data_IF_485257228868
#
_entry.id   IF_485257228868
#
_cell.length_a   1.000
_cell.length_b   1.000
_cell.length_c   1.000
_cell.angle_alpha   90.00
_cell.angle_beta   90.00
_cell.angle_gamma   90.00
#
_symmetry.space_group_name_H-M   'P 1'
#
loop_
_entity.id
_entity.type
_entity.pdbx_description
1 polymer ?
#
# COMPACT_ATOMS: atom_id res chain seq x y z
N UNK A 1 -2.89 14.49 -27.97
CA UNK A 1 -1.54 14.19 -26.94
C UNK A 1 -1.36 14.35 -25.30
N UNK A 2 -1.20 13.42 -24.85
CA UNK A 2 -1.36 13.31 -23.05
C UNK A 2 -0.06 14.95 -22.27
N UNK A 3 -1.42 15.85 -21.57
CA UNK A 3 -0.90 16.90 -20.95
C UNK A 3 -0.73 17.00 -19.37
N UNK A 4 0.56 16.63 -18.79
CA UNK A 4 0.51 16.73 -17.57
C UNK A 4 1.12 17.87 -17.28
N UNK A 5 1.08 18.68 -15.39
CA UNK A 5 0.96 19.72 -15.45
C UNK A 5 2.02 19.96 -14.37
N UNK A 6 2.89 19.18 -14.91
CA UNK A 6 4.35 18.94 -13.79
C UNK A 6 5.12 19.88 -14.19
N UNK A 7 5.03 20.78 -15.19
CA UNK A 7 6.11 21.39 -15.72
C UNK A 7 7.40 21.15 -16.11
N UNK A 8 8.54 21.43 -15.35
CA UNK A 8 9.85 20.67 -15.61
C UNK A 8 10.11 19.54 -15.12
N UNK A 9 9.17 18.87 -14.12
CA UNK A 9 9.32 17.70 -13.09
C UNK A 9 9.45 16.58 -14.25
N UNK A 10 9.08 15.29 -13.74
CA UNK A 10 9.15 13.85 -14.49
C UNK A 10 8.13 13.40 -13.51
N UNK A 11 7.20 12.85 -14.09
CA UNK A 11 6.55 11.60 -13.34
C UNK A 11 6.93 11.14 -12.15
N UNK A 12 8.10 10.49 -12.45
CA UNK A 12 8.91 9.65 -11.73
C UNK A 12 9.48 10.64 -10.21
N UNK A 13 9.83 11.83 -10.31
CA UNK A 13 10.34 12.52 -9.47
C UNK A 13 8.71 13.04 -8.25
N UNK A 14 7.66 12.94 -9.45
CA UNK A 14 6.61 13.43 -8.59
C UNK A 14 6.12 12.40 -7.68
N UNK A 15 6.30 11.23 -8.27
CA UNK A 15 6.24 9.82 -7.32
C UNK A 15 7.13 10.31 -6.37
N UNK A 16 7.78 10.16 -6.19
CA UNK A 16 8.91 9.80 -5.18
C UNK A 16 8.52 11.22 -4.53
N UNK A 17 8.24 12.53 -4.46
CA UNK A 17 7.55 13.67 -3.92
C UNK A 17 6.72 12.98 -3.06
N UNK A 18 5.65 12.28 -3.41
CA UNK A 18 4.66 11.67 -2.91
C UNK A 18 4.72 11.25 -1.94
N UNK A 19 5.89 10.03 -2.07
CA UNK A 19 5.82 8.99 -1.55
C UNK A 19 6.62 9.40 0.16
N UNK A 20 7.08 10.88 -0.28
CA UNK A 20 8.38 11.22 0.84
C UNK A 20 6.91 12.11 1.71
N UNK A 21 6.03 12.70 0.79
CA UNK A 21 4.62 14.19 1.93
C UNK A 21 4.04 12.73 2.32
N UNK A 22 3.97 11.24 2.53
CA UNK A 22 3.48 10.40 3.25
C UNK A 22 4.00 9.74 3.70
N UNK A 23 4.99 10.46 4.22
CA UNK A 23 6.07 9.53 5.37
C UNK A 23 6.67 8.26 4.83
N UNK A 24 6.88 8.29 3.56
CA UNK A 24 7.54 7.01 2.90
C UNK A 24 6.79 5.86 2.39
N UNK A 25 5.54 6.32 2.64
CA UNK A 25 4.57 5.27 2.11
C UNK A 25 3.86 5.08 0.47
N UNK A 26 4.16 4.58 0.36
CA UNK A 26 3.90 3.95 -1.33
C UNK A 26 2.27 4.58 -1.74
N UNK A 27 2.17 5.43 -2.94
CA UNK A 27 1.24 6.39 -2.98
C UNK A 27 0.46 5.28 -4.52
N UNK A 28 -1.30 5.09 -4.99
CA UNK A 28 -1.29 4.45 -5.51
C UNK A 28 -1.13 5.65 -6.80
N UNK A 29 -1.94 4.60 -7.92
CA UNK A 29 -1.77 5.31 -9.30
C UNK A 29 -2.71 6.35 -9.76
N UNK A 30 -3.85 6.17 -8.75
CA UNK A 30 -5.19 7.08 -9.27
C UNK A 30 -4.44 8.36 -8.11
N UNK A 31 -3.55 8.32 -7.40
CA UNK A 31 -3.19 10.13 -6.51
C UNK A 31 -2.15 10.15 -7.39
N UNK A 32 -1.55 9.63 -8.22
CA UNK A 32 -0.65 10.53 -9.33
C UNK A 32 -1.19 10.78 -9.99
N UNK A 33 -1.75 10.01 -10.70
CA UNK A 33 -2.09 10.92 -12.26
C UNK A 33 -2.91 12.03 -12.07
N UNK A 34 -3.92 11.96 -10.90
CA UNK A 34 -4.75 13.05 -10.18
C UNK A 34 -3.51 14.27 -10.29
N UNK A 35 -2.81 14.14 -9.38
CA UNK A 35 -1.60 15.15 -9.03
C UNK A 35 -0.75 15.68 -9.99
N UNK A 36 -0.85 14.60 -11.06
CA UNK A 36 0.19 15.10 -12.10
C UNK A 36 -0.49 15.77 -13.33
N UNK A 37 -1.81 15.76 -13.57
CA UNK A 37 -2.65 15.76 -14.74
C UNK A 37 -3.96 17.13 -13.76
N UNK A 38 -3.82 17.80 -12.94
CA UNK A 38 -4.87 18.85 -12.36
C UNK A 38 -4.02 20.32 -12.49
N UNK A 39 -4.28 20.60 -13.36
CA UNK A 39 -4.03 21.88 -13.31
C UNK A 39 -3.67 22.78 -11.98
N UNK A 40 -3.11 23.19 -11.68
CA UNK A 40 -2.46 24.02 -10.10
C UNK A 40 -3.73 25.36 -10.06
N UNK A 41 -3.79 25.93 -11.48
CA UNK A 41 -4.39 27.51 -11.28
C UNK A 41 -5.92 27.08 -11.13
N UNK A 42 -6.25 26.24 -12.26
CA UNK A 42 -8.00 25.74 -12.36
C UNK A 42 -8.29 24.74 -11.39
N UNK A 43 -7.20 23.88 -10.54
CA UNK A 43 -7.84 23.05 -9.74
C UNK A 43 -8.65 21.51 -10.43
N UNK A 44 -8.42 21.89 -12.10
CA UNK A 44 -9.34 20.63 -12.38
C UNK A 44 -8.32 19.55 -13.48
N UNK A 45 -8.80 18.45 -13.73
CA UNK A 45 -8.13 18.25 -15.03
C UNK A 45 -8.32 18.50 -16.52
N UNK A 46 -7.65 19.10 -17.48
CA UNK A 46 -8.06 19.55 -18.41
C UNK A 46 -8.02 18.46 -19.87
N UNK A 47 -7.31 17.61 -19.23
CA UNK A 47 -6.88 16.60 -20.72
C UNK A 47 -8.17 15.41 -20.12
N UNK A 48 -9.35 15.86 -21.32
CA UNK A 48 -10.81 14.68 -21.19
C UNK A 48 -10.24 13.36 -21.05
N UNK A 49 -9.55 12.43 -21.96
CA UNK A 49 -8.69 11.15 -21.54
C UNK A 49 -9.19 10.83 -20.01
N UNK A 50 -7.78 12.15 -19.50
CA UNK A 50 -7.23 11.41 -18.02
C UNK A 50 -8.59 11.60 -17.29
N UNK A 51 -9.17 12.38 -17.60
CA UNK A 51 -10.70 12.36 -16.55
C UNK A 51 -11.60 11.96 -16.42
N UNK A 52 -11.72 11.47 -17.86
CA UNK A 52 -12.77 10.19 -18.28
C UNK A 52 -12.03 8.88 -17.27
N UNK A 53 -10.70 8.48 -17.35
CA UNK A 53 -10.03 7.28 -16.89
C UNK A 53 -10.40 7.86 -15.02
N UNK A 54 -9.95 9.11 -14.27
CA UNK A 54 -9.95 9.13 -13.44
C UNK A 54 -11.52 9.13 -12.63
N UNK A 55 -12.83 9.80 -13.34
CA UNK A 55 -14.00 9.40 -13.04
C UNK A 55 -14.50 7.87 -13.06
N UNK A 56 -13.92 7.46 -14.01
CA UNK A 56 -14.22 6.06 -14.10
C UNK A 56 -14.12 5.05 -12.86
N UNK A 57 -12.72 5.51 -12.54
CA UNK A 57 -12.33 4.87 -11.40
C UNK A 57 -12.65 4.80 -10.25
N UNK A 58 -13.00 5.91 -9.94
CA UNK A 58 -13.81 6.85 -8.97
C UNK A 58 -14.85 6.12 -8.48
N UNK A 59 -16.04 6.16 -9.72
CA UNK A 59 -17.16 5.80 -9.60
C UNK A 59 -16.90 3.86 -9.14
N UNK A 60 -15.77 3.50 -9.70
CA UNK A 60 -15.88 1.67 -9.40
C UNK A 60 -15.03 1.75 -8.17
N UNK A 61 -14.42 3.11 -7.72
CA UNK A 61 -14.05 2.76 -6.08
C UNK A 61 -15.22 3.10 -5.45
N UNK A 62 -16.25 4.06 -5.67
CA UNK A 62 -17.40 3.98 -4.94
C UNK A 62 -18.54 3.02 -4.44
N UNK A 63 -18.66 2.74 -5.75
CA UNK A 63 -19.38 1.71 -5.68
C UNK A 63 -18.89 0.02 -5.39
N UNK A 64 -17.64 -0.44 -5.62
CA UNK A 64 -17.13 -1.22 -4.25
C UNK A 64 -16.99 -1.01 -3.19
N UNK A 65 -17.30 0.29 -2.73
CA UNK A 65 -17.28 0.54 -1.33
C UNK A 65 -18.87 0.37 -0.88
N UNK A 66 -19.78 0.65 -1.17
CA UNK A 66 -20.67 0.41 -1.01
C UNK A 66 -21.35 -0.81 -0.16
N UNK A 67 -21.64 -0.84 1.17
CA UNK A 67 -22.11 -2.35 1.85
C UNK A 67 -23.66 -2.75 0.75
N UNK A 68 -23.40 -3.94 0.32
CA UNK A 68 -24.53 -4.93 -0.17
C UNK A 68 -25.34 -5.00 0.53
N UNK A 69 -26.54 -3.96 0.50
CA UNK A 69 -27.49 -4.20 1.20
C UNK A 69 -28.85 -5.46 1.54
N UNK A 70 -28.25 -6.66 1.71
CA UNK A 70 -29.36 -7.87 1.91
C UNK A 70 -29.67 -7.80 3.35
N UNK A 71 -30.49 -7.90 3.96
CA UNK A 71 -30.61 -8.38 4.78
C UNK A 71 -29.66 -7.78 6.28
N UNK A 72 -30.76 -7.03 7.28
CA UNK A 72 -30.23 -6.84 8.10
C UNK A 72 -29.34 -7.04 9.51
N UNK A 73 -28.35 -6.66 10.24
CA UNK A 73 -27.73 -7.02 11.23
C UNK A 73 -26.44 -7.13 10.37
N UNK A 74 -25.94 -6.26 10.26
CA UNK A 74 -24.10 -6.44 9.98
C UNK A 74 -23.61 -5.00 10.40
N UNK A 75 -22.72 -5.24 11.48
CA UNK A 75 -21.57 -3.87 11.39
C UNK A 75 -20.63 -3.36 10.01
N UNK A 76 -20.96 -1.97 9.84
CA UNK A 76 -20.36 -1.07 8.64
C UNK A 76 -18.89 -1.97 8.46
N UNK A 77 -19.07 -3.32 7.50
CA UNK A 77 -17.85 -3.33 6.21
C UNK A 77 -17.56 -2.30 5.53
N UNK A 78 -16.15 -1.38 5.42
CA UNK A 78 -16.12 -0.05 4.79
C UNK A 78 -14.87 -1.27 4.07
N UNK A 79 -15.49 -1.54 3.04
CA UNK A 79 -14.17 -2.75 2.12
C UNK A 79 -13.32 -1.64 1.28
N UNK A 80 -12.09 -0.82 2.82
CA UNK A 80 -11.22 -0.10 1.78
C UNK A 80 -10.75 -1.13 0.88
N UNK A 81 -10.52 -0.91 -0.83
CA UNK A 81 -10.19 -1.41 -1.46
C UNK A 81 -8.53 -1.15 -1.64
N UNK A 82 -8.15 -2.62 -2.03
CA UNK A 82 -6.28 -2.27 -1.46
C UNK A 82 -5.79 -1.34 -3.10
N UNK A 83 -4.77 -0.65 -2.37
CA UNK A 83 -3.94 -0.28 -3.41
C UNK A 83 -3.13 -0.89 -4.33
N UNK A 84 -3.69 -2.29 -4.65
CA UNK A 84 -3.06 -3.29 -5.60
C UNK A 84 -4.35 -3.36 -6.49
N UNK A 85 -5.15 -3.14 -5.95
CA UNK A 85 -6.43 -2.94 -7.16
C UNK A 85 -7.11 -1.95 -7.81
N UNK A 86 -7.17 -0.78 -7.13
CA UNK A 86 -6.54 0.42 -7.55
C UNK A 86 -5.69 1.20 -8.49
N UNK A 87 -4.40 0.38 -8.37
CA UNK A 87 -3.63 0.45 -9.47
C UNK A 87 -3.90 -0.58 -10.62
N UNK A 88 -4.60 -1.89 -10.51
CA UNK A 88 -5.24 -2.77 -11.71
C UNK A 88 -6.12 -1.63 -12.80
N UNK A 89 -7.21 -1.33 -11.28
CA UNK A 89 -8.17 -0.63 -12.27
C UNK A 89 -7.88 0.57 -13.44
N UNK A 90 -6.83 1.55 -12.97
CA UNK A 90 -5.92 2.54 -13.63
C UNK A 90 -5.01 2.04 -14.78
N UNK A 91 -4.65 0.99 -14.49
CA UNK A 91 -4.11 0.26 -15.84
C UNK A 91 -4.74 -0.39 -16.98
N UNK A 92 -5.86 -0.52 -16.46
CA UNK A 92 -6.69 -1.41 -17.23
C UNK A 92 -7.43 0.16 -18.19
N UNK A 93 -7.66 1.21 -17.34
CA UNK A 93 -8.53 2.48 -18.23
C UNK A 93 -7.60 2.97 -18.84
N UNK A 94 -6.35 3.06 -18.72
CA UNK A 94 -5.57 3.91 -18.99
C UNK A 94 -4.92 3.48 -20.74
N UNK A 95 -5.52 4.21 -22.09
CA UNK A 95 -5.07 3.59 -22.78
C UNK A 95 -3.70 3.56 -22.52
N UNK A 96 -3.33 2.15 -23.46
CA UNK A 96 -2.06 1.46 -23.90
C UNK A 96 -1.16 2.02 -25.50
N UNK A 97 -0.18 2.63 -25.34
CA UNK A 97 0.71 2.73 -26.56
C UNK A 97 1.41 1.30 -26.98
N UNK A 98 1.90 1.03 -28.23
CA UNK A 98 3.05 -0.09 -28.64
C UNK A 98 3.82 -0.45 -28.03
N UNK A 99 3.61 -1.83 -27.90
CA UNK A 99 4.68 -1.83 -26.88
C UNK A 99 4.46 -2.26 -24.88
N UNK A 100 3.00 -1.89 -24.91
CA UNK A 100 2.48 -2.07 -23.73
C UNK A 100 2.62 -0.84 -22.42
N UNK A 101 3.27 0.37 -23.11
CA UNK A 101 3.57 1.49 -22.29
C UNK A 101 2.03 2.18 -21.79
N UNK A 102 1.80 2.51 -20.92
CA UNK A 102 0.82 3.11 -20.35
C UNK A 102 0.84 4.68 -20.78
N UNK A 103 0.20 5.52 -21.25
CA UNK A 103 0.55 6.55 -21.51
C UNK A 103 -0.32 7.49 -20.08
N UNK A 104 0.51 9.09 -20.09
CA UNK A 104 0.67 9.54 -19.48
C UNK A 104 1.30 8.76 -17.76
N UNK A 105 1.90 7.97 -17.48
CA UNK A 105 2.21 6.83 -16.57
C UNK A 105 3.55 6.89 -16.37
N UNK A 106 4.76 7.46 -15.50
CA UNK A 106 6.21 7.07 -15.30
C UNK A 106 6.33 5.43 -16.03
N UNK A 107 7.56 5.33 -16.60
CA UNK A 107 8.16 3.93 -16.69
C UNK A 107 8.39 3.23 -15.17
N UNK A 108 7.86 2.81 -14.58
CA UNK A 108 8.67 2.22 -13.50
C UNK A 108 9.64 1.36 -14.53
N UNK A 109 10.62 2.42 -14.80
CA UNK A 109 12.31 1.52 -13.88
C UNK A 109 11.84 0.66 -12.75
N UNK A 110 11.85 -0.98 -13.04
CA UNK A 110 11.20 -1.45 -11.75
C UNK A 110 12.00 -1.20 -10.65
N UNK A 111 11.79 0.18 -9.96
CA UNK A 111 12.53 0.90 -8.71
C UNK A 111 11.77 -0.23 -7.05
N UNK A 112 10.75 -0.36 -7.64
CA UNK A 112 10.84 -1.62 -6.86
C UNK A 112 11.41 -3.29 -7.69
N UNK A 113 12.62 -3.77 -7.29
CA UNK A 113 12.86 -5.09 -8.34
C UNK A 113 11.43 -5.65 -8.40
N UNK A 114 10.76 -6.04 -9.77
CA UNK A 114 10.21 -7.00 -10.29
C UNK A 114 11.38 -8.28 -10.33
N UNK A 115 11.68 -8.85 -9.21
CA UNK A 115 12.47 -9.60 -9.07
C UNK A 115 11.76 -10.49 -8.45
N UNK A 116 11.37 -11.89 -8.87
CA UNK A 116 11.00 -13.01 -8.75
C UNK A 116 12.41 -13.70 -8.30
N UNK A 117 13.52 -12.94 -8.07
CA UNK A 117 14.91 -13.19 -8.00
C UNK A 117 15.55 -11.96 -6.89
N UNK A 118 15.11 -11.32 -5.79
CA UNK A 118 15.44 -10.88 -5.12
C UNK A 118 15.76 -12.11 -4.19
N UNK A 119 17.01 -12.83 -4.01
CA UNK A 119 17.37 -13.49 -3.11
C UNK A 119 17.27 -12.56 -1.80
N UNK A 120 16.79 -12.61 -0.64
CA UNK A 120 16.50 -11.65 0.28
C UNK A 120 18.01 -12.13 0.61
N UNK A 121 18.88 -10.92 0.27
CA UNK A 121 20.04 -10.83 1.55
C UNK A 121 19.60 -10.15 2.25
N UNK A 122 19.76 -11.09 3.27
CA UNK A 122 19.70 -10.69 4.31
C UNK A 122 20.88 -10.72 4.68
N UNK A 123 21.51 -9.43 5.37
CA UNK A 123 23.04 -9.43 6.05
C UNK A 123 23.03 -10.94 7.14
N UNK A 124 23.91 -11.11 7.09
CA UNK A 124 24.57 -12.69 7.94
C UNK A 124 24.35 -12.16 9.15
N UNK A 125 25.02 -10.95 10.37
CA UNK A 125 24.61 -10.22 10.75
C UNK A 125 23.28 -10.30 11.75
N UNK A 126 22.16 -9.88 10.58
CA UNK A 126 20.76 -9.51 11.35
C UNK A 126 20.16 -11.09 11.50
N UNK A 127 20.60 -12.14 10.56
CA UNK A 127 20.04 -13.57 10.43
C UNK A 127 20.42 -13.71 11.84
N UNK A 128 21.78 -13.67 12.00
CA UNK A 128 22.07 -14.46 13.31
C UNK A 128 21.62 -13.54 14.49
N UNK A 129 21.39 -12.10 14.32
CA UNK A 129 20.80 -11.43 16.07
C UNK A 129 19.04 -11.81 16.36
N UNK A 130 18.39 -12.64 15.14
CA UNK A 130 17.62 -12.81 14.73
C UNK A 130 17.20 -14.19 15.66
N UNK A 131 18.23 -14.91 15.15
CA UNK A 131 18.39 -16.13 16.03
C UNK A 131 18.33 -15.79 17.35
N UNK A 132 19.73 -15.18 17.92
CA UNK A 132 20.21 -15.20 19.01
C UNK A 132 18.79 -14.51 19.79
N UNK A 133 18.19 -14.05 19.54
CA UNK A 133 16.91 -13.26 20.13
C UNK A 133 15.53 -14.05 19.83
N UNK A 134 15.48 -14.82 19.12
CA UNK A 134 14.87 -15.94 19.35
C UNK A 134 14.90 -16.78 20.32
N UNK A 135 16.24 -17.25 20.71
CA UNK A 135 16.84 -18.40 21.87
C UNK A 135 16.41 -17.62 23.34
N UNK A 136 16.92 -16.38 22.99
CA UNK A 136 16.64 -15.65 24.28
C UNK A 136 14.89 -15.33 24.45
N UNK A 137 13.67 -15.39 23.46
CA UNK A 137 12.72 -15.27 23.65
C UNK A 137 11.83 -16.59 24.20
N UNK A 138 12.37 -17.77 24.43
CA UNK A 138 12.20 -19.45 24.69
C UNK A 138 12.69 -19.67 25.74
N UNK A 139 13.82 -19.11 26.38
CA UNK A 139 14.06 -19.36 27.62
C UNK A 139 13.12 -18.16 28.64
N UNK A 140 12.54 -16.67 28.34
CA UNK A 140 12.03 -16.12 28.94
C UNK A 140 10.70 -16.01 29.06
N UNK A 141 9.54 -17.31 28.12
CA UNK A 141 8.92 -17.94 28.01
C UNK A 141 9.20 -18.84 29.21
N UNK A 142 9.87 -19.52 28.99
CA UNK A 142 9.83 -20.94 30.14
C UNK A 142 9.73 -20.07 31.38
N UNK A 143 10.99 -19.49 32.06
CA UNK A 143 11.05 -18.46 32.94
C UNK A 143 9.75 -18.07 33.26
N UNK A 144 9.27 -17.24 32.56
CA UNK A 144 7.89 -16.99 32.94
C UNK A 144 6.65 -17.65 33.09
N UNK A 145 6.79 -18.94 32.29
CA UNK A 145 5.96 -20.40 32.70
C UNK A 145 6.24 -21.18 34.22
N UNK A 146 7.23 -20.97 34.58
CA UNK A 146 8.28 -21.05 35.94
C UNK A 146 7.34 -20.32 36.79
N UNK A 147 7.51 -19.24 37.01
CA UNK A 147 7.35 -18.01 37.74
C UNK A 147 5.55 -18.42 37.71
N UNK A 148 4.94 -17.90 36.87
CA UNK A 148 3.80 -18.42 37.22
C UNK A 148 3.22 -19.91 37.10
N UNK A 149 3.60 -20.76 37.55
CA UNK A 149 3.28 -22.05 38.28
C UNK A 149 3.67 -21.73 39.95
N UNK A 150 5.05 -20.99 40.17
CA UNK A 150 4.90 -20.57 41.21
C UNK A 150 4.04 -19.73 41.89
N UNK A 151 3.28 -19.48 41.27
CA UNK A 151 2.75 -18.34 41.61
C UNK A 151 1.33 -18.93 41.94
N UNK A 152 0.72 -19.57 41.07
CA UNK A 152 -0.44 -21.01 41.29
C UNK A 152 -0.25 -21.80 42.60
N UNK A 153 0.62 -22.56 42.71
CA UNK A 153 1.19 -22.62 43.97
C UNK A 153 0.83 -22.13 45.37
N UNK A 154 1.60 -20.75 45.25
CA UNK A 154 1.11 -19.99 46.41
C UNK A 154 0.08 -19.63 46.36
N UNK A 155 -0.99 -19.28 45.78
CA UNK A 155 -2.20 -19.14 45.38
C UNK A 155 -3.11 -20.09 46.30
N UNK A 156 -2.80 -21.16 45.76
CA UNK A 156 -2.96 -22.68 46.31
C UNK A 156 -2.96 -22.88 48.01
N UNK A 157 -1.89 -22.39 48.31
CA UNK A 157 -1.24 -22.32 49.71
C UNK A 157 -1.66 -21.95 50.62
N UNK A 158 -2.11 -20.40 50.28
CA UNK A 158 -2.75 -19.27 50.93
C UNK A 158 -4.54 -19.67 51.02
N UNK A 159 -4.49 -20.34 50.68
CA UNK A 159 -6.25 -20.72 50.49
C UNK A 159 -6.89 -21.38 51.08
N UNK A 160 -5.82 -22.74 52.18
CA UNK A 160 -6.20 -23.10 52.95
C UNK A 160 -5.83 -22.65 54.45
#
# INVERSE_FOLDING_TARGET
>A
MYVHNLGACSMSTKEDELIEANDGNPVDRLQLIKVAHTNKKTGQIQDLLIKDVVDLVETEIASQSQPLSDDGDSVGASTNLSRLQINEMVEKAVPKRKGGFLVGLARRASSYPASSSQAPYADPMILDELHDKGERIVALEEQNATIQAENATILAENAT
#
